data_IF_480949992246
#
_entry.id   IF_480949992246
#
_cell.length_a   1.000
_cell.length_b   1.000
_cell.length_c   1.000
_cell.angle_alpha   90.00
_cell.angle_beta   90.00
_cell.angle_gamma   90.00
#
_symmetry.space_group_name_H-M   'P 1'
#
loop_
_entity.id
_entity.type
_entity.pdbx_description
1 polymer ?
#
# COMPACT_ATOMS: atom_id res chain seq x y z
N UNK A 1 -14.68 15.83 -23.04
CA UNK A 1 -13.62 17.47 -23.26
C UNK A 1 -12.63 17.12 -22.58
N UNK A 2 -11.99 16.02 -23.13
CA UNK A 2 -10.88 14.87 -22.28
C UNK A 2 -9.44 15.79 -22.34
N UNK A 3 -8.30 15.49 -21.53
CA UNK A 3 -7.27 16.45 -22.22
C UNK A 3 -5.91 15.99 -21.77
N UNK A 4 -4.85 15.39 -22.17
CA UNK A 4 -3.14 15.01 -20.92
C UNK A 4 -2.99 15.77 -20.61
N UNK A 5 -2.73 15.40 -19.22
CA UNK A 5 -2.26 16.43 -18.27
C UNK A 5 -0.83 15.56 -17.29
N UNK A 6 0.27 15.97 -17.21
CA UNK A 6 1.06 16.30 -15.58
C UNK A 6 -0.08 15.48 -14.32
N UNK A 7 0.13 14.55 -14.12
CA UNK A 7 -0.76 14.25 -12.35
C UNK A 7 0.71 13.68 -12.17
N UNK A 8 0.91 14.22 -10.46
CA UNK A 8 1.23 13.25 -9.91
C UNK A 8 0.97 11.62 -9.98
N UNK A 9 2.12 11.08 -9.17
CA UNK A 9 2.23 9.91 -9.17
C UNK A 9 3.06 8.93 -7.66
N UNK A 10 2.24 8.96 -6.42
CA UNK A 10 2.53 9.25 -5.44
C UNK A 10 2.51 7.21 -4.44
N UNK A 11 3.32 6.89 -3.99
CA UNK A 11 2.92 5.77 -3.24
C UNK A 11 2.93 6.12 -1.79
N UNK A 12 1.95 5.61 -1.01
CA UNK A 12 1.78 5.75 0.46
C UNK A 12 1.21 4.49 1.22
N UNK A 13 1.91 4.80 2.47
CA UNK A 13 1.53 3.38 3.02
C UNK A 13 0.83 3.80 4.58
N UNK A 14 0.21 2.42 4.69
CA UNK A 14 -0.94 2.43 5.84
C UNK A 14 -0.69 1.63 6.99
N UNK A 15 0.18 1.97 8.34
CA UNK A 15 0.17 1.33 9.32
C UNK A 15 -0.94 0.38 9.82
N UNK A 16 -0.45 -0.88 9.98
CA UNK A 16 -1.72 -1.97 10.07
C UNK A 16 -2.05 -1.53 12.07
N UNK A 17 -3.58 -1.53 12.49
CA UNK A 17 -3.58 -1.18 14.06
C UNK A 17 -2.99 -2.10 15.01
N UNK A 18 -3.35 -3.61 14.72
CA UNK A 18 -2.87 -4.84 15.14
C UNK A 18 -0.97 -5.45 15.13
N UNK A 19 -0.39 -4.48 14.20
CA UNK A 19 0.76 -4.51 14.28
C UNK A 19 1.49 -3.11 12.97
N UNK A 20 1.66 -2.12 13.76
CA UNK A 20 2.02 -1.03 13.22
C UNK A 20 3.85 -1.02 12.50
N UNK A 21 4.25 -2.24 12.68
CA UNK A 21 6.02 -2.54 12.21
C UNK A 21 5.36 -2.94 10.67
N UNK A 22 4.15 -3.72 10.25
CA UNK A 22 3.88 -3.76 8.95
C UNK A 22 2.77 -2.63 8.55
N UNK A 23 2.81 -2.11 6.73
CA UNK A 23 2.10 -1.45 6.64
C UNK A 23 1.38 -1.60 5.31
N UNK A 24 0.73 -1.18 4.90
CA UNK A 24 -0.20 -1.68 3.92
C UNK A 24 0.05 -0.35 2.54
N UNK A 25 0.41 -0.66 1.93
CA UNK A 25 1.14 0.37 0.60
C UNK A 25 -0.29 0.32 -0.79
N UNK A 26 -0.60 1.81 -1.03
CA UNK A 26 -1.20 2.22 -2.32
C UNK A 26 -0.49 3.27 -2.73
N UNK A 27 -1.13 3.30 -4.34
CA UNK A 27 -0.45 4.38 -4.93
C UNK A 27 -2.12 5.40 -5.91
N UNK A 28 -1.51 6.21 -5.95
CA UNK A 28 -2.54 7.45 -6.28
C UNK A 28 -1.86 8.14 -7.09
N UNK A 29 -2.70 8.68 -8.36
CA UNK A 29 -2.66 10.22 -8.92
C UNK A 29 -3.30 11.53 -8.60
N UNK A 30 -3.91 11.39 -7.34
CA UNK A 30 -4.50 12.10 -6.82
C UNK A 30 -4.66 11.93 -5.31
N UNK A 31 -3.37 12.78 -4.86
CA UNK A 31 -2.66 12.73 -3.39
C UNK A 31 -3.65 14.09 -2.45
N UNK A 32 -4.82 14.73 -3.41
CA UNK A 32 -5.23 15.26 -2.57
C UNK A 32 -6.39 14.71 -1.59
N UNK A 33 -6.94 13.59 -2.72
CA UNK A 33 -7.66 12.65 -1.65
C UNK A 33 -7.63 11.89 -0.66
N UNK A 34 -6.18 11.56 -0.05
CA UNK A 34 -5.73 10.99 1.27
C UNK A 34 -6.74 11.74 2.08
N UNK A 35 -6.71 13.18 2.45
CA UNK A 35 -7.27 13.27 4.02
C UNK A 35 -8.73 12.67 3.81
N UNK A 36 -9.51 12.55 3.24
CA UNK A 36 -11.04 11.80 2.62
C UNK A 36 -10.90 10.40 2.65
N UNK A 37 -10.04 9.24 2.96
CA UNK A 37 -9.60 8.22 2.92
C UNK A 37 -10.29 7.86 3.93
N UNK A 38 -11.14 6.61 3.53
CA UNK A 38 -11.74 5.90 4.52
C UNK A 38 -11.97 4.48 4.72
N UNK A 39 -11.28 3.82 3.49
CA UNK A 39 -10.89 2.55 3.75
C UNK A 39 -9.83 1.93 2.03
N UNK A 40 -9.18 0.96 2.28
CA UNK A 40 -8.16 0.65 1.05
C UNK A 40 -9.31 -0.81 0.43
N UNK A 41 -9.19 -0.88 -0.81
CA UNK A 41 -9.72 -1.88 -1.41
C UNK A 41 -8.87 -2.69 -1.98
N UNK A 42 -9.14 -4.21 -1.99
CA UNK A 42 -7.91 -5.14 -2.30
C UNK A 42 -9.17 -5.76 -3.05
N UNK A 43 -8.11 -6.78 -3.83
CA UNK A 43 -8.93 -7.20 -4.85
C UNK A 43 -8.80 -9.17 -4.07
N UNK A 44 -9.61 -9.99 -3.76
CA UNK A 44 -9.36 -11.10 -3.55
C UNK A 44 -8.80 -12.44 -3.85
N UNK A 45 -9.03 -12.02 -5.52
CA UNK A 45 -8.54 -12.76 -5.92
C UNK A 45 -7.30 -13.16 -6.42
N UNK A 46 -6.61 -11.54 -6.50
CA UNK A 46 -5.40 -11.17 -6.23
C UNK A 46 -4.47 -12.09 -5.34
N UNK A 47 -2.83 -11.82 -6.02
CA UNK A 47 -1.52 -12.22 -5.27
C UNK A 47 -1.31 -10.76 -4.30
N UNK A 48 -0.98 -10.88 -3.12
CA UNK A 48 -0.22 -9.97 -2.73
C UNK A 48 0.86 -10.44 -1.73
N UNK A 49 1.91 -9.63 -1.37
CA UNK A 49 3.25 -9.86 -0.88
C UNK A 49 3.84 -9.31 0.30
N UNK A 50 4.20 -9.80 1.25
CA UNK A 50 4.88 -8.97 2.73
C UNK A 50 5.92 -9.11 2.04
N UNK A 51 6.73 -8.06 1.82
CA UNK A 51 8.01 -7.44 1.82
C UNK A 51 8.87 -6.86 3.28
N UNK A 52 10.04 -6.93 3.46
CA UNK A 52 10.97 -6.23 3.92
C UNK A 52 11.94 -5.74 2.54
N UNK A 53 11.48 -4.24 2.96
CA UNK A 53 12.51 -3.21 2.29
C UNK A 53 13.81 -2.51 2.86
N UNK A 54 14.81 -3.17 2.49
CA UNK A 54 15.98 -3.27 2.64
C UNK A 54 16.47 -1.65 2.49
N UNK A 55 16.31 -1.20 2.42
CA UNK A 55 16.80 0.62 2.73
C UNK A 55 16.61 1.22 3.64
N UNK A 56 14.67 0.85 3.86
CA UNK A 56 14.08 1.35 5.21
C UNK A 56 13.91 0.30 6.64
N UNK A 57 14.33 -0.29 5.68
CA UNK A 57 13.89 -1.45 7.07
C UNK A 57 12.80 -1.89 7.38
N UNK A 58 11.60 -1.88 7.02
CA UNK A 58 10.30 -1.65 6.74
C UNK A 58 9.69 -2.72 6.41
N UNK A 59 8.85 -2.90 6.81
CA UNK A 59 7.45 -4.19 6.46
C UNK A 59 6.31 -3.68 5.05
N UNK A 60 6.36 -3.83 4.07
CA UNK A 60 5.27 -3.42 3.30
C UNK A 60 4.34 -4.81 2.84
N UNK A 61 3.14 -4.18 2.36
CA UNK A 61 2.27 -5.21 2.06
C UNK A 61 1.52 -4.53 0.59
N UNK A 62 1.56 -5.24 -1.11
CA UNK A 62 1.43 -4.64 -1.65
C UNK A 62 0.36 -5.67 -2.63
N UNK A 63 0.42 -5.52 -3.61
CA UNK A 63 -0.37 -6.29 -4.96
C UNK A 63 1.41 -7.21 -5.58
N UNK A 64 1.65 -7.96 -5.32
CA UNK A 64 2.69 -9.07 -5.77
C UNK A 64 2.97 -8.42 -7.43
N UNK A 65 1.92 -7.98 -8.08
CA UNK A 65 2.34 -7.92 -9.67
C UNK A 65 2.74 -6.05 -9.56
N UNK A 66 2.48 -5.67 -8.42
CA UNK A 66 2.85 -3.71 -8.48
C UNK A 66 3.99 -4.01 -7.65
N UNK A 67 4.71 -4.87 -7.30
CA UNK A 67 6.16 -5.04 -6.95
C UNK A 67 7.11 -3.98 -7.62
N UNK A 68 7.11 -4.35 -8.76
CA UNK A 68 7.70 -3.87 -9.85
C UNK A 68 7.75 -2.70 -10.28
N UNK A 69 6.64 -2.03 -10.26
CA UNK A 69 6.40 -0.82 -10.46
C UNK A 69 7.32 -0.41 -8.88
N UNK A 70 7.10 -0.13 -7.83
CA UNK A 70 7.51 0.40 -6.64
C UNK A 70 8.98 0.42 -6.79
N UNK A 71 9.71 -1.23 -6.89
CA UNK A 71 11.16 -1.57 -6.79
C UNK A 71 11.73 -2.11 -7.87
N UNK A 72 12.54 -1.06 -8.68
CA UNK A 72 13.58 -1.13 -10.15
C UNK A 72 14.57 -2.35 -9.57
N UNK A 73 15.06 -2.39 -9.17
CA UNK A 73 16.14 -3.45 -8.37
C UNK A 73 15.14 -4.07 -7.64
N UNK A 74 15.34 -5.60 -7.86
CA UNK A 74 15.09 -6.84 -7.06
C UNK A 74 16.01 -7.01 -5.66
N UNK A 75 16.88 -6.59 -5.74
CA UNK A 75 17.93 -6.84 -4.27
C UNK A 75 17.59 -5.43 -3.54
N UNK A 76 16.59 -4.66 -3.40
CA UNK A 76 16.18 -3.55 -2.59
C UNK A 76 14.82 -4.53 -1.69
N UNK A 77 14.58 -4.94 -1.65
CA UNK A 77 13.52 -5.88 -1.10
C UNK A 77 13.58 -7.57 -0.67
N UNK A 78 13.11 -8.05 0.21
CA UNK A 78 13.09 -9.62 0.12
C UNK A 78 11.56 -9.76 0.17
N UNK A 79 10.70 -10.90 -0.26
CA UNK A 79 9.94 -11.56 -0.18
C UNK A 79 9.86 -12.16 0.86
N UNK A 80 9.34 -12.04 2.20
CA UNK A 80 8.66 -12.94 3.16
C UNK A 80 7.53 -13.48 3.14
N UNK A 81 6.80 -13.00 2.65
CA UNK A 81 5.14 -14.12 2.65
C UNK A 81 4.49 -14.06 1.28
N UNK A 82 3.25 -14.84 0.73
CA UNK A 82 2.73 -14.68 -0.36
C UNK A 82 1.21 -15.17 0.02
N UNK A 83 0.25 -13.93 -0.08
CA UNK A 83 -1.13 -14.77 0.05
C UNK A 83 -1.74 -14.07 -0.81
N UNK A 84 -3.27 -14.35 -0.63
CA UNK A 84 -4.59 -14.30 -1.39
C UNK A 84 -5.04 -12.70 -0.53
N UNK A 85 -5.35 -11.68 -1.54
CA UNK A 85 -6.21 -10.65 -0.98
C UNK A 85 -7.42 -11.11 -0.25
N UNK A 86 -8.00 -12.16 -0.31
CA UNK A 86 -8.94 -12.17 0.94
C UNK A 86 -8.71 -12.41 2.05
N UNK A 87 -7.34 -12.57 2.20
CA UNK A 87 -7.02 -11.96 3.75
C UNK A 87 -6.47 -11.19 4.41
N UNK A 88 -6.76 -10.19 3.51
CA UNK A 88 -6.50 -8.97 3.93
C UNK A 88 -8.09 -8.47 4.81
N UNK A 89 -9.44 -8.89 3.90
CA UNK A 89 -10.41 -8.60 4.73
C UNK A 89 -10.77 -8.20 5.72
N UNK A 90 -11.12 -7.15 6.52
CA UNK A 90 -11.52 -6.63 7.85
C UNK A 90 -10.32 -6.31 8.70
N UNK A 91 -9.04 -6.51 8.07
CA UNK A 91 -7.83 -5.66 8.69
C UNK A 91 -8.07 -3.95 9.05
N UNK A 92 -7.54 -3.55 9.62
CA UNK A 92 -7.77 -2.17 10.35
C UNK A 92 -6.11 -1.58 10.08
N UNK A 93 -6.02 -0.08 9.43
CA UNK A 93 -4.98 0.62 9.52
C UNK A 93 -4.97 2.04 10.58
N UNK A 94 -4.00 2.34 10.71
CA UNK A 94 -4.18 3.87 11.01
C UNK A 94 -4.37 4.66 10.21
N UNK A 95 -5.45 5.50 9.60
CA UNK A 95 -5.21 6.80 9.27
C UNK A 95 -4.48 7.79 8.86
N UNK A 96 -4.16 8.19 7.49
CA UNK A 96 -2.99 8.97 7.83
C UNK A 96 -2.99 10.56 8.10
N UNK A 97 -4.70 10.92 8.53
CA UNK A 97 -4.46 12.01 8.69
C UNK A 97 -6.19 11.56 10.21
N UNK A 98 -5.67 12.98 11.11
CA UNK A 98 -6.37 12.64 12.84
C UNK A 98 -8.01 13.40 12.42
N UNK A 99 -8.39 13.54 10.80
CA UNK A 99 -10.05 14.19 10.73
C UNK A 99 -10.94 13.02 11.13
N UNK A 100 -10.71 11.32 11.12
CA UNK A 100 -11.77 10.37 11.33
C UNK A 100 -10.96 9.25 12.35
N UNK A 101 -10.05 9.25 12.72
CA UNK A 101 -9.87 8.98 13.98
C UNK A 101 -10.82 9.50 15.33
N UNK A 102 -11.74 8.23 15.30
CA UNK A 102 -12.72 8.18 16.38
C UNK A 102 -11.95 7.44 17.74
#
# INVERSE_FOLDING_TARGET
NYKDVDDPAVWVSFPLTLDPTVKLVAWTTTPWTLPSNLALCVNPNSNYVKILDKAKNEVFILMEKRVADLYKKPDAYQVLETFKGSTLKGMHYTPLFPYFAN
#
